data_IF_439169388107
#
_entry.id   IF_439169388107
#
_cell.length_a   1.000
_cell.length_b   1.000
_cell.length_c   1.000
_cell.angle_alpha   90.00
_cell.angle_beta   90.00
_cell.angle_gamma   90.00
#
_symmetry.space_group_name_H-M   'P 1'
#
loop_
_entity.id
_entity.type
_entity.pdbx_description
1 polymer ?
#
# COMPACT_ATOMS: atom_id res chain seq x y z
N UNK A 1 -26.34 1.93 6.45
CA UNK A 1 -26.27 0.68 5.89
C UNK A 1 -25.67 -0.64 7.22
N UNK A 2 -25.57 -1.63 7.30
CA UNK A 2 -24.69 -2.50 7.81
C UNK A 2 -23.99 -2.94 6.99
N UNK A 3 -22.94 -2.88 7.13
CA UNK A 3 -22.01 -4.04 6.23
C UNK A 3 -21.59 -5.54 6.58
N UNK A 4 -21.80 -6.53 5.97
CA UNK A 4 -21.75 -7.32 6.40
C UNK A 4 -20.82 -8.57 5.35
N UNK A 5 -20.81 -8.10 3.89
CA UNK A 5 -20.20 -9.09 2.83
C UNK A 5 -19.20 -8.11 2.18
N UNK A 6 -18.26 -8.21 2.40
CA UNK A 6 -17.11 -7.40 1.60
C UNK A 6 -16.41 -8.02 1.16
N UNK A 7 -16.25 -7.81 -0.10
CA UNK A 7 -14.95 -7.76 -1.54
C UNK A 7 -13.86 -7.27 -1.69
N UNK A 8 -12.89 -8.14 -1.73
CA UNK A 8 -11.21 -6.99 -1.72
C UNK A 8 -10.84 -7.48 -2.83
N UNK A 9 -10.20 -6.40 -3.94
CA UNK A 9 -9.92 -6.55 -4.86
C UNK A 9 -8.32 -6.43 -5.25
N UNK A 10 -7.58 -7.40 -4.96
CA UNK A 10 -6.01 -7.51 -4.71
C UNK A 10 -5.72 -7.44 -2.70
N UNK A 11 -7.04 -8.19 -2.17
CA UNK A 11 -6.97 -8.84 -0.93
C UNK A 11 -5.47 -9.73 -0.45
N UNK A 12 -4.91 -10.66 -1.53
CA UNK A 12 -3.53 -11.03 -1.15
C UNK A 12 -2.55 -10.41 -1.32
N UNK A 13 -2.74 -8.88 -2.18
CA UNK A 13 -1.37 -8.01 -1.38
C UNK A 13 -1.34 -7.89 -0.18
N UNK A 14 -0.17 -6.62 0.38
CA UNK A 14 0.07 -6.03 1.39
C UNK A 14 -0.97 -5.60 2.21
N UNK A 15 -1.55 -4.40 1.79
CA UNK A 15 -2.37 -3.94 2.51
C UNK A 15 -4.12 -4.63 2.41
N UNK A 16 -4.23 -5.65 1.36
CA UNK A 16 -5.66 -6.32 1.74
C UNK A 16 -4.98 -7.49 2.76
N UNK A 17 -3.80 -8.02 2.69
CA UNK A 17 -4.13 -8.79 3.80
C UNK A 17 -4.27 -8.47 5.39
N UNK A 18 -3.83 -6.82 5.75
CA UNK A 18 -4.16 -6.66 7.46
C UNK A 18 -5.83 -5.97 7.32
N UNK A 19 -6.35 -5.74 6.07
CA UNK A 19 -7.87 -5.53 5.72
C UNK A 19 -8.40 -6.19 6.26
N UNK A 20 -7.85 -7.67 5.48
CA UNK A 20 -8.48 -8.99 5.52
C UNK A 20 -8.88 -9.85 7.03
N UNK A 21 -7.52 -9.54 7.88
CA UNK A 21 -7.31 -9.99 9.10
C UNK A 21 -8.75 -8.96 10.35
N UNK A 22 -8.44 -7.73 10.07
CA UNK A 22 -9.24 -6.96 10.63
C UNK A 22 -10.71 -7.12 10.98
N UNK A 23 -10.84 -7.19 9.39
CA UNK A 23 -12.58 -7.45 9.21
C UNK A 23 -12.93 -8.96 9.81
N UNK A 24 -12.23 -9.92 9.66
CA UNK A 24 -12.78 -11.09 10.05
C UNK A 24 -12.26 -11.03 11.59
N UNK A 25 -11.73 -10.35 12.67
CA UNK A 25 -11.81 -10.17 13.65
C UNK A 25 -12.95 -9.57 14.27
N UNK A 26 -14.10 -8.77 13.10
CA UNK A 26 -14.92 -8.04 13.52
C UNK A 26 -16.31 -9.34 12.81
N UNK A 27 -16.10 -10.37 13.05
CA UNK A 27 -16.91 -11.07 12.02
C UNK A 27 -17.53 -10.93 11.02
N UNK A 28 -16.86 -10.08 9.87
CA UNK A 28 -17.75 -9.48 8.58
C UNK A 28 -16.77 -10.34 7.70
N UNK A 29 -17.71 -10.88 6.64
CA UNK A 29 -17.85 -11.69 5.59
C UNK A 29 -16.86 -11.36 4.38
N UNK A 30 -15.62 -11.99 4.39
CA UNK A 30 -14.79 -11.12 3.23
C UNK A 30 -14.50 -12.20 2.22
N UNK A 31 -14.80 -11.50 1.18
CA UNK A 31 -14.55 -12.27 -0.62
C UNK A 31 -12.98 -11.74 -1.38
N UNK A 32 -12.43 -12.79 -1.06
CA UNK A 32 -10.97 -11.86 -1.26
C UNK A 32 -10.68 -12.51 -3.19
N UNK A 33 -10.61 -11.51 -4.20
CA UNK A 33 -10.43 -12.38 -5.43
C UNK A 33 -8.75 -11.87 -5.62
N UNK A 34 -8.06 -12.96 -5.85
CA UNK A 34 -6.77 -13.14 -6.14
C UNK A 34 -6.29 -13.69 -7.35
N UNK A 35 -5.37 -13.11 -8.53
CA UNK A 35 -4.69 -14.52 -9.39
C UNK A 35 -4.18 -15.57 -9.26
N UNK A 36 -3.53 -15.95 -8.03
CA UNK A 36 -3.10 -16.72 -7.26
C UNK A 36 -3.03 -17.14 -6.03
N UNK A 37 -3.95 -18.31 -5.62
CA UNK A 37 -4.51 -18.70 -4.05
C UNK A 37 -3.49 -18.73 -3.81
N UNK A 38 -2.05 -19.37 -3.86
CA UNK A 38 -0.82 -19.19 -3.07
C UNK A 38 -0.29 -17.83 -1.95
N UNK A 39 -0.95 -17.09 -2.46
CA UNK A 39 -0.59 -15.27 -2.07
C UNK A 39 -1.43 -15.33 -0.98
N UNK A 40 -2.18 -16.12 -0.87
CA UNK A 40 -2.94 -15.51 0.22
C UNK A 40 -3.51 -16.66 0.96
N UNK A 41 -2.14 -17.70 1.31
CA UNK A 41 -2.36 -18.77 2.55
C UNK A 41 -2.60 -18.39 3.72
N UNK A 42 -2.14 -17.32 4.42
CA UNK A 42 -2.59 -17.16 5.72
C UNK A 42 -3.93 -16.72 5.64
N UNK A 43 -4.43 -16.55 5.08
CA UNK A 43 -5.69 -15.73 4.93
C UNK A 43 -6.82 -16.84 5.00
N UNK A 44 -6.54 -18.26 4.42
CA UNK A 44 -7.17 -19.30 4.54
C UNK A 44 -7.52 -20.28 5.65
N UNK A 45 -6.98 -20.13 6.67
CA UNK A 45 -7.58 -20.25 7.78
C UNK A 45 -8.31 -19.29 8.46
N UNK A 46 -9.15 -18.11 8.31
CA UNK A 46 -9.31 -17.03 8.90
C UNK A 46 -11.07 -17.78 8.35
N UNK A 47 -11.75 -18.03 9.44
CA UNK A 47 -13.24 -18.85 9.22
C UNK A 47 -14.17 -17.70 8.19
N UNK A 48 -14.22 -16.40 8.13
CA UNK A 48 -15.32 -15.21 7.49
C UNK A 48 -14.44 -15.07 6.18
N UNK A 49 -12.91 -15.38 6.16
CA UNK A 49 -12.35 -15.06 4.43
C UNK A 49 -12.52 -16.21 3.56
N UNK A 50 -13.22 -15.92 2.65
CA UNK A 50 -13.82 -16.95 1.24
C UNK A 50 -12.13 -16.41 0.24
N UNK A 51 -11.30 -17.26 -0.37
CA UNK A 51 -10.14 -16.63 -1.22
C UNK A 51 -10.90 -17.53 -2.48
N UNK A 52 -10.81 -16.68 -3.39
CA UNK A 52 -10.89 -17.04 -5.19
C UNK A 52 -10.29 -16.63 -6.11
N UNK A 53 -9.40 -17.44 -6.48
CA UNK A 53 -8.75 -17.45 -7.58
C UNK A 53 -9.39 -17.23 -9.09
N UNK A 54 -9.14 -16.02 -9.75
CA UNK A 54 -9.80 -15.34 -10.89
C UNK A 54 -9.22 -14.38 -11.35
N UNK A 55 -9.42 -14.63 -12.42
CA UNK A 55 -9.62 -13.36 -13.79
C UNK A 55 -10.32 -12.13 -13.63
N UNK A 56 -9.90 -10.77 -12.51
CA UNK A 56 -10.75 -9.74 -12.77
C UNK A 56 -10.54 -8.51 -13.48
N UNK A 57 -9.47 -8.98 -14.39
CA UNK A 57 -10.10 -8.76 -16.01
C UNK A 57 -11.45 -8.68 -16.54
N UNK A 58 -11.68 -9.98 -16.53
CA UNK A 58 -13.06 -10.48 -17.38
C UNK A 58 -14.26 -9.68 -16.25
N UNK A 59 -15.20 -8.89 -16.87
CA UNK A 59 -16.17 -8.51 -16.64
C UNK A 59 -17.46 -9.34 -16.17
N UNK A 60 -18.06 -10.55 -16.81
CA UNK A 60 -18.78 -11.66 -16.47
C UNK A 60 -18.27 -12.16 -14.86
N UNK A 61 -17.52 -12.70 -14.95
CA UNK A 61 -16.62 -13.46 -13.98
C UNK A 61 -16.66 -12.18 -13.08
N UNK A 62 -16.20 -10.93 -12.95
CA UNK A 62 -16.36 -10.16 -11.63
C UNK A 62 -18.01 -10.13 -11.16
N UNK A 63 -18.35 -9.74 -11.92
CA UNK A 63 -19.93 -9.32 -11.90
C UNK A 63 -20.59 -10.53 -10.99
N UNK A 64 -20.72 -11.90 -11.78
CA UNK A 64 -20.69 -13.00 -10.77
C UNK A 64 -20.47 -13.38 -9.30
N UNK A 65 -19.10 -13.08 -8.84
CA UNK A 65 -18.30 -12.30 -7.87
C UNK A 65 -18.62 -11.18 -6.63
N UNK A 66 -19.57 -10.72 -7.41
CA UNK A 66 -19.94 -8.86 -6.57
C UNK A 66 -21.65 -9.50 -6.40
N UNK A 67 -22.19 -10.50 -6.67
CA UNK A 67 -23.47 -10.92 -5.88
C UNK A 67 -23.51 -10.93 -4.58
N UNK A 68 -24.26 -10.05 -4.01
CA UNK A 68 -24.67 -10.31 -2.38
C UNK A 68 -23.40 -9.61 -2.01
N UNK A 69 -22.87 -8.77 -2.27
CA UNK A 69 -21.55 -8.33 -1.99
C UNK A 69 -22.11 -6.59 -1.88
N UNK A 70 -21.78 -6.12 -0.52
CA UNK A 70 -22.49 -5.33 0.13
C UNK A 70 -21.29 -3.59 -0.06
N UNK A 71 -20.12 -3.94 0.26
CA UNK A 71 -19.08 -3.23 -0.55
C UNK A 71 -17.72 -4.17 -1.13
N UNK A 72 -17.24 -2.97 -1.66
CA UNK A 72 -16.01 -3.01 -2.83
C UNK A 72 -14.93 -2.44 -1.97
N UNK A 73 -13.48 -3.42 -1.73
CA UNK A 73 -12.31 -2.65 -1.47
C UNK A 73 -11.62 -2.96 -2.74
N UNK A 74 -11.28 -1.58 -3.89
CA UNK A 74 -10.47 -1.95 -4.86
C UNK A 74 -8.51 -1.74 -4.33
N UNK A 75 -7.73 -2.47 -4.20
CA UNK A 75 -6.63 -2.19 -3.73
C UNK A 75 -5.11 -2.44 -4.55
N UNK A 76 -6.01 -3.08 -5.86
CA UNK A 76 -5.17 -3.13 -7.07
C UNK A 76 -3.88 -1.71 -7.34
N UNK A 77 -3.01 -2.39 -7.28
CA UNK A 77 -1.77 -1.15 -7.92
C UNK A 77 -0.65 -1.47 -8.41
N UNK A 78 0.41 -1.27 -9.44
CA UNK A 78 1.57 -1.83 -9.79
C UNK A 78 1.99 -0.41 -9.87
N UNK A 79 3.70 -0.82 -9.64
CA UNK A 79 4.85 0.75 -9.98
C UNK A 79 5.42 0.25 -10.97
N UNK A 80 4.99 -0.76 -12.08
CA UNK A 80 5.56 -1.17 -13.26
C UNK A 80 4.96 -1.46 -14.43
N UNK A 81 4.87 -1.80 -15.22
CA UNK A 81 4.07 -2.41 -16.50
C UNK A 81 3.13 -1.87 -16.78
N UNK A 82 1.70 -2.80 -17.46
CA UNK A 82 0.53 -1.96 -17.78
C UNK A 82 -0.38 -1.21 -16.95
N UNK A 83 0.14 -0.17 -16.87
CA UNK A 83 -0.72 1.11 -16.31
C UNK A 83 -2.53 1.08 -16.20
N UNK A 84 -2.24 1.19 -18.21
CA UNK A 84 -3.64 1.92 -18.49
C UNK A 84 -4.24 0.38 -17.88
N UNK A 85 -4.72 -0.68 -18.30
CA UNK A 85 -5.35 -1.84 -17.63
C UNK A 85 -5.42 -2.05 -16.23
N UNK A 86 -4.67 -1.70 -15.21
CA UNK A 86 -4.73 -1.92 -14.38
C UNK A 86 -5.14 -0.72 -13.01
N UNK A 87 -4.69 0.64 -13.71
CA UNK A 87 -5.18 1.69 -12.90
C UNK A 87 -6.73 2.79 -13.45
N UNK A 88 -6.97 2.43 -14.85
CA UNK A 88 -8.07 2.85 -15.25
C UNK A 88 -8.89 2.08 -16.05
N UNK A 89 -8.77 0.95 -16.79
CA UNK A 89 -9.64 -0.15 -17.26
C UNK A 89 -10.24 -0.52 -16.30
N UNK A 90 -9.46 -1.29 -15.21
CA UNK A 90 -9.99 -2.20 -13.98
C UNK A 90 -10.90 -1.31 -12.99
N UNK A 91 -10.23 -0.21 -12.59
CA UNK A 91 -11.75 0.46 -12.07
C UNK A 91 -12.84 0.47 -12.26
N UNK A 92 -12.55 0.95 -14.07
CA UNK A 92 -13.94 1.09 -14.84
C UNK A 92 -14.54 -0.06 -15.03
N UNK A 93 -14.17 -1.00 -14.85
CA UNK A 93 -15.23 -2.75 -14.73
C UNK A 93 -15.43 -2.64 -13.73
N UNK A 94 -14.91 -2.71 -12.44
CA UNK A 94 -15.17 -2.66 -11.01
C UNK A 94 -16.49 -1.88 -10.64
N UNK A 95 -16.72 -0.11 -11.37
CA UNK A 95 -18.05 0.23 -11.27
C UNK A 95 -18.87 -0.49 -11.95
N UNK A 96 -19.00 -0.62 -13.09
CA UNK A 96 -19.77 -1.17 -13.92
C UNK A 96 -20.05 -2.56 -13.56
N UNK A 97 -19.92 -3.45 -12.71
CA UNK A 97 -19.97 -4.32 -11.46
C UNK A 97 -20.46 -4.83 -10.57
N UNK A 98 -20.06 -3.54 -9.77
CA UNK A 98 -21.01 -2.43 -8.77
C UNK A 98 -22.42 -2.08 -9.44
N UNK A 99 -22.45 -1.45 -10.07
CA UNK A 99 -23.71 -0.82 -10.98
C UNK A 99 -24.65 -2.26 -10.95
N UNK A 100 -24.27 -3.06 -11.74
CA UNK A 100 -25.15 -4.45 -12.14
C UNK A 100 -25.71 -5.12 -10.90
N UNK A 101 -24.79 -5.25 -9.96
CA UNK A 101 -25.20 -5.47 -8.35
C UNK A 101 -25.72 -4.75 -7.57
N UNK A 102 -26.06 -3.75 -7.73
CA UNK A 102 -26.51 -3.06 -6.70
C UNK A 102 -26.09 -2.94 -5.75
N UNK A 103 -24.39 -2.65 -5.68
CA UNK A 103 -23.17 -2.85 -4.54
C UNK A 103 -23.10 -1.15 -4.84
N UNK A 104 -23.85 -0.34 -3.73
CA UNK A 104 -23.49 0.92 -4.01
C UNK A 104 -22.23 1.39 -3.34
N UNK A 105 -21.24 0.58 -2.54
CA UNK A 105 -20.22 1.11 -1.59
C UNK A 105 -19.12 0.77 -2.24
N UNK A 106 -18.01 1.66 -2.51
CA UNK A 106 -17.02 1.70 -3.32
C UNK A 106 -15.73 2.18 -2.56
N UNK A 107 -14.40 1.24 -1.89
CA UNK A 107 -13.67 2.15 -1.32
C UNK A 107 -12.52 1.76 -2.44
N UNK A 108 -11.19 3.12 -2.62
CA UNK A 108 -10.57 3.03 -4.03
C UNK A 108 -8.82 3.03 -3.44
N UNK A 109 -8.37 2.33 -3.20
CA UNK A 109 -6.67 3.41 -3.02
C UNK A 109 -6.00 3.52 -4.23
N UNK A 110 -5.81 4.67 -3.91
CA UNK A 110 -4.68 5.39 -4.89
C UNK A 110 -3.36 6.26 -4.57
N UNK A 111 -2.83 7.06 -4.55
CA UNK A 111 -1.67 7.51 -4.42
C UNK A 111 -1.59 8.78 -3.87
N UNK A 112 -0.41 9.13 -3.49
CA UNK A 112 -0.32 10.50 -2.69
C UNK A 112 -0.01 11.62 -4.07
N UNK A 113 -0.54 12.29 -4.33
CA UNK A 113 -0.38 13.22 -5.84
C UNK A 113 -0.42 12.37 -6.86
N UNK A 114 -1.68 11.51 -6.72
CA UNK A 114 -2.10 11.19 -8.02
C UNK A 114 -3.28 12.39 -8.97
N UNK A 115 -2.42 12.57 -10.27
CA UNK A 115 -3.22 13.44 -10.91
C UNK A 115 -2.90 13.28 -12.06
N UNK A 116 -4.50 13.35 -13.00
CA UNK A 116 -4.02 13.48 -14.52
C UNK A 116 -2.86 14.33 -15.12
N UNK A 117 -2.07 15.16 -14.78
CA UNK A 117 -1.40 15.99 -14.71
C UNK A 117 0.10 15.90 -14.19
N UNK A 118 0.03 14.87 -13.39
CA UNK A 118 1.23 13.52 -12.40
C UNK A 118 2.41 13.62 -13.62
N UNK A 119 3.57 14.30 -12.17
CA UNK A 119 4.88 13.72 -13.38
C UNK A 119 5.41 12.65 -13.78
N UNK A 120 4.80 11.42 -13.34
CA UNK A 120 5.28 10.17 -13.96
C UNK A 120 4.12 9.73 -14.46
N UNK A 121 3.79 8.77 -14.96
CA UNK A 121 3.26 7.88 -15.53
C UNK A 121 2.14 6.78 -14.61
N UNK A 122 2.79 6.46 -13.92
CA UNK A 122 2.35 5.84 -12.63
C UNK A 122 1.18 7.08 -11.61
N UNK A 123 1.62 8.14 -11.44
CA UNK A 123 0.64 9.36 -10.90
C UNK A 123 -0.14 9.44 -11.99
N UNK A 124 -0.25 10.03 -13.38
CA UNK A 124 -0.79 9.98 -14.33
C UNK A 124 -2.05 9.04 -14.24
N UNK A 125 -1.56 7.67 -14.03
CA UNK A 125 -2.75 6.55 -14.17
C UNK A 125 -3.62 6.35 -12.84
N UNK A 126 -3.07 6.75 -12.20
CA UNK A 126 -3.78 6.66 -10.77
C UNK A 126 -4.85 8.12 -10.88
N UNK A 127 -4.45 9.08 -11.06
CA UNK A 127 -5.18 10.09 -11.39
C UNK A 127 -6.51 9.90 -12.60
N UNK A 128 -6.06 9.38 -13.73
CA UNK A 128 -7.29 8.89 -14.10
C UNK A 128 -7.61 7.78 -13.56
N UNK A 129 -7.72 6.99 -12.82
CA UNK A 129 -8.26 5.91 -12.37
C UNK A 129 -9.17 6.72 -11.09
N UNK A 130 -8.63 7.64 -10.42
CA UNK A 130 -9.81 8.32 -9.45
C UNK A 130 -10.50 8.57 -10.39
N UNK A 131 -10.71 9.53 -11.63
CA UNK A 131 -11.85 10.28 -12.47
C UNK A 131 -12.60 9.54 -12.25
N UNK A 132 -12.13 7.85 -12.85
CA UNK A 132 -13.76 7.13 -13.46
C UNK A 132 -14.07 6.86 -12.26
N UNK A 133 -13.55 6.68 -10.85
CA UNK A 133 -14.31 6.76 -9.61
C UNK A 133 -15.48 7.39 -9.04
N UNK A 134 -14.63 8.88 -9.22
CA UNK A 134 -15.67 9.90 -8.75
C UNK A 134 -16.66 10.43 -10.21
N UNK A 135 -16.77 10.07 -11.13
CA UNK A 135 -17.49 10.12 -12.21
C UNK A 135 -18.60 9.15 -12.07
N UNK A 136 -18.35 7.74 -11.19
CA UNK A 136 -19.67 6.99 -10.60
C UNK A 136 -20.68 6.96 -9.89
N UNK A 137 -21.67 6.50 -9.94
CA UNK A 137 -22.99 7.27 -9.03
C UNK A 137 -23.04 6.12 -8.37
N UNK A 138 -21.46 5.68 -7.30
CA UNK A 138 -21.30 5.04 -6.52
C UNK A 138 -21.38 5.77 -4.89
N UNK A 139 -21.57 5.42 -3.75
CA UNK A 139 -21.06 6.04 -2.44
C UNK A 139 -19.31 5.35 -2.36
N UNK A 140 -18.21 6.56 -3.41
CA UNK A 140 -16.81 6.23 -3.41
C UNK A 140 -16.31 6.34 -2.50
N UNK A 141 -15.20 6.53 -1.79
CA UNK A 141 -14.03 6.74 -0.93
C UNK A 141 -12.68 6.37 -1.34
N UNK A 142 -11.77 7.48 -1.92
CA UNK A 142 -10.30 7.14 -2.18
C UNK A 142 -9.58 7.57 -1.14
N UNK A 143 -8.39 6.62 -1.27
CA UNK A 143 -7.49 6.98 -0.23
C UNK A 143 -6.34 7.06 -0.97
N UNK A 144 -5.68 8.21 -0.89
CA UNK A 144 -4.08 8.46 -1.15
C UNK A 144 -3.34 8.25 -0.07
N UNK A 145 -2.46 6.96 0.11
CA UNK A 145 -1.28 7.01 1.43
C UNK A 145 0.16 7.84 0.89
N UNK A 146 0.76 8.27 1.58
CA UNK A 146 2.35 8.14 0.95
C UNK A 146 2.96 6.54 1.08
N UNK A 147 3.83 6.49 1.32
CA UNK A 147 4.37 5.16 1.40
C UNK A 147 4.20 4.47 2.70
N UNK A 148 3.08 3.34 2.52
CA UNK A 148 2.63 2.26 3.59
C UNK A 148 3.99 1.46 3.58
N UNK A 149 4.24 1.70 5.11
CA UNK A 149 5.03 0.33 6.15
C UNK A 149 4.66 -0.15 7.24
N UNK A 150 5.25 -1.59 7.07
CA UNK A 150 4.59 -2.45 8.37
C UNK A 150 5.09 -4.16 8.01
N UNK A 151 4.90 -4.88 8.80
CA UNK A 151 5.30 -6.31 8.88
C UNK A 151 4.86 -6.86 7.35
N UNK A 152 5.85 -7.12 6.02
CA UNK A 152 5.94 -7.53 5.00
C UNK A 152 5.26 -6.53 3.89
N UNK A 153 5.77 -5.41 4.35
CA UNK A 153 5.73 -4.17 2.87
C UNK A 153 7.06 -4.42 2.09
N UNK A 154 6.80 -3.54 1.25
CA UNK A 154 7.94 -4.16 0.17
C UNK A 154 9.01 -2.95 0.05
N UNK A 155 8.92 -1.64 0.73
CA UNK A 155 9.83 -0.77 0.45
C UNK A 155 11.11 -0.42 1.73
N UNK A 156 10.83 -0.76 3.09
CA UNK A 156 11.63 -0.56 3.84
C UNK A 156 12.71 -2.23 3.70
N UNK A 157 11.68 -3.38 3.55
CA UNK A 157 12.30 -4.65 3.23
C UNK A 157 13.25 -4.44 2.19
N UNK A 158 13.04 -3.41 1.19
CA UNK A 158 14.39 -3.37 0.17
C UNK A 158 15.44 -3.02 1.00
N UNK A 159 15.23 -2.03 1.33
CA UNK A 159 16.48 -1.35 1.60
C UNK A 159 17.06 -2.02 3.09
N UNK A 160 16.44 -2.88 3.87
CA UNK A 160 17.04 -3.69 4.86
C UNK A 160 17.71 -4.75 4.13
N UNK A 161 17.33 -5.51 2.76
CA UNK A 161 18.15 -6.55 2.02
C UNK A 161 18.94 -6.00 1.34
N UNK A 162 18.72 -4.56 0.68
CA UNK A 162 20.32 -4.02 0.30
C UNK A 162 21.37 -3.72 1.14
N UNK A 163 21.18 -2.96 2.43
CA UNK A 163 21.81 -2.71 3.18
C UNK A 163 23.06 -3.90 3.64
N UNK A 164 22.16 -5.08 3.80
CA UNK A 164 22.80 -6.80 4.61
C UNK A 164 24.05 -7.13 3.34
N UNK A 165 23.76 -6.24 2.30
CA UNK A 165 24.64 -7.18 0.81
C UNK A 165 25.83 -6.31 0.18
N UNK A 166 25.78 -4.96 0.40
CA UNK A 166 26.26 -4.18 -0.06
C UNK A 166 26.56 -2.37 1.12
N UNK A 167 28.53 -2.64 1.20
CA UNK A 167 28.92 -1.86 1.79
C UNK A 167 28.93 -0.36 2.06
N UNK A 168 28.77 -0.20 0.11
CA UNK A 168 28.48 1.24 -0.19
C UNK A 168 27.25 0.87 -1.27
N UNK A 169 26.10 2.10 -1.01
CA UNK A 169 25.35 2.06 -1.32
C UNK A 169 24.58 3.13 -2.39
N UNK A 170 25.11 3.46 -3.74
CA UNK A 170 25.10 4.68 -4.74
C UNK A 170 23.40 4.88 -4.26
N UNK A 171 22.65 5.77 -3.68
CA UNK A 171 21.00 6.69 -3.40
C UNK A 171 20.94 7.41 -5.00
N UNK A 172 20.09 6.74 -5.20
CA UNK A 172 19.36 8.12 -6.67
C UNK A 172 18.26 8.66 -5.31
N UNK A 173 17.63 10.25 -5.96
CA UNK A 173 17.08 10.87 -5.14
C UNK A 173 17.51 11.09 -3.95
N UNK A 174 18.71 11.09 -3.00
CA UNK A 174 18.46 10.97 -2.04
C UNK A 174 17.29 12.43 -0.82
N UNK A 175 17.15 13.31 -1.52
CA UNK A 175 16.55 14.32 -0.66
C UNK A 175 15.19 14.15 -0.92
N UNK A 176 14.64 13.15 -1.77
CA UNK A 176 13.14 12.70 -2.01
C UNK A 176 12.60 12.66 -0.78
N UNK A 177 11.57 13.59 -0.59
CA UNK A 177 11.01 13.30 0.86
C UNK A 177 9.56 12.50 0.78
N UNK A 178 9.50 11.82 1.97
CA UNK A 178 8.80 10.47 2.14
C UNK A 178 8.16 11.06 3.35
N UNK A 179 6.80 10.94 3.90
CA UNK A 179 5.79 10.93 5.25
C UNK A 179 5.08 9.18 5.53
N UNK A 180 6.12 8.40 5.76
CA UNK A 180 5.44 7.37 5.72
C UNK A 180 4.54 7.24 7.01
N UNK A 181 3.41 5.96 6.46
CA UNK A 181 2.10 6.25 7.53
C UNK A 181 2.15 4.32 7.47
N UNK A 182 1.82 4.13 8.88
CA UNK A 182 1.41 2.47 9.27
C UNK A 182 0.78 1.95 8.78
N UNK A 183 0.86 0.66 8.06
CA UNK A 183 -0.17 -0.26 7.72
C UNK A 183 -1.61 -0.45 8.45
N UNK A 184 -1.61 -0.83 9.85
CA UNK A 184 -2.67 -0.78 10.32
C UNK A 184 -3.60 0.51 10.69
N UNK A 185 -2.70 1.84 10.94
CA UNK A 185 -3.71 2.97 10.77
C UNK A 185 -4.45 3.18 9.70
N UNK A 186 -3.72 2.75 8.31
CA UNK A 186 -4.29 2.82 6.50
C UNK A 186 -5.80 1.44 6.68
N UNK A 187 -5.48 0.51 7.60
CA UNK A 187 -6.45 -0.14 7.07
C UNK A 187 -7.48 0.19 8.48
N UNK A 188 -7.81 0.58 9.25
CA UNK A 188 -8.20 1.11 10.47
C UNK A 188 -9.10 2.22 9.40
N UNK A 189 -8.55 3.24 8.89
CA UNK A 189 -9.14 3.97 8.04
C UNK A 189 -10.03 3.45 7.24
N UNK A 190 -9.60 2.49 6.27
CA UNK A 190 -10.53 2.14 5.46
C UNK A 190 -11.63 1.37 5.99
N UNK A 191 -11.59 0.93 6.90
CA UNK A 191 -12.03 -0.21 7.81
C UNK A 191 -13.75 0.75 8.40
N UNK A 192 -12.82 1.86 9.03
CA UNK A 192 -14.15 3.25 9.29
C UNK A 192 -14.63 3.64 8.42
N UNK A 193 -14.32 3.58 7.37
CA UNK A 193 -15.27 4.51 6.30
C UNK A 193 -16.33 3.27 5.37
N UNK A 194 -16.11 2.34 5.96
CA UNK A 194 -16.99 1.39 5.16
C UNK A 194 -18.56 1.68 5.51
N UNK A 195 -19.50 2.19 6.55
CA UNK A 195 -20.14 2.47 7.11
C UNK A 195 -20.61 3.96 7.25
N UNK A 196 -19.70 5.12 7.57
CA UNK A 196 -19.86 6.73 7.65
C UNK A 196 -19.94 7.35 6.82
N UNK A 197 -21.10 7.47 6.99
CA UNK A 197 -21.47 8.80 5.60
C UNK A 197 -21.03 9.97 4.99
N UNK A 198 -20.16 10.42 6.32
CA UNK A 198 -19.51 11.57 5.76
C UNK A 198 -18.13 11.27 5.18
N UNK A 199 -17.71 9.90 4.79
CA UNK A 199 -16.39 9.43 3.73
C UNK A 199 -17.38 9.48 1.96
N UNK A 200 -18.07 9.90 2.10
CA UNK A 200 -19.08 9.12 0.64
C UNK A 200 -18.66 10.28 -0.23
N UNK A 201 -18.07 10.24 -1.35
CA UNK A 201 -17.53 11.16 -2.74
C UNK A 201 -16.52 11.96 -1.64
N UNK A 202 -15.64 11.02 -0.66
CA UNK A 202 -14.51 11.90 -0.05
C UNK A 202 -13.34 11.47 -0.69
N UNK A 203 -11.96 12.38 -0.93
CA UNK A 203 -10.69 11.91 -1.07
C UNK A 203 -10.03 12.09 0.34
N UNK A 204 -9.21 11.15 0.57
CA UNK A 204 -7.96 11.28 2.02
C UNK A 204 -7.40 10.85 1.68
N UNK A 205 -5.74 11.80 2.06
CA UNK A 205 -4.57 11.73 2.45
C UNK A 205 -3.72 11.59 3.39
N UNK A 206 -3.31 9.91 3.52
CA UNK A 206 -3.03 9.21 5.01
C UNK A 206 -1.58 9.27 5.10
N UNK A 207 -1.47 9.87 5.55
CA UNK A 207 0.49 10.70 6.09
C UNK A 207 0.51 10.17 7.47
N UNK A 208 2.00 9.51 7.59
CA UNK A 208 2.29 9.35 9.07
C UNK A 208 2.69 10.55 9.75
N UNK A 209 3.39 10.36 10.85
CA UNK A 209 3.73 11.68 11.80
C UNK A 209 4.99 12.96 11.39
N UNK A 210 5.89 11.81 11.12
CA UNK A 210 7.11 12.65 10.55
C UNK A 210 7.21 12.31 9.11
N UNK A 211 8.06 13.28 8.90
CA UNK A 211 8.55 13.22 7.20
C UNK A 211 10.18 12.88 7.43
N UNK A 212 10.58 12.35 6.53
CA UNK A 212 12.09 11.66 6.23
C UNK A 212 12.63 12.24 5.06
N UNK A 213 13.87 12.29 4.71
CA UNK A 213 14.57 12.08 3.27
C UNK A 213 14.49 10.80 3.21
N UNK A 214 14.79 10.11 1.90
CA UNK A 214 15.23 9.18 1.38
C UNK A 214 16.57 8.47 1.99
N UNK A 215 17.04 9.19 1.87
CA UNK A 215 18.71 8.91 2.93
C UNK A 215 18.48 8.86 4.14
N UNK A 216 17.68 9.60 5.02
CA UNK A 216 17.11 9.21 6.40
C UNK A 216 16.42 8.14 6.74
N UNK A 217 15.99 7.59 5.66
CA UNK A 217 15.06 6.17 5.65
C UNK A 217 15.99 4.96 5.48
N UNK A 218 16.69 5.13 4.71
CA UNK A 218 18.51 3.98 4.46
C UNK A 218 18.91 4.14 5.52
N UNK A 219 19.41 5.68 6.20
CA UNK A 219 20.28 5.25 7.36
C UNK A 219 20.17 4.52 8.46
N UNK A 220 18.37 4.94 8.88
CA UNK A 220 17.43 4.36 10.00
C UNK A 220 17.92 3.38 9.93
N UNK A 221 17.21 2.07 8.59
CA UNK A 221 17.32 0.59 8.50
C UNK A 221 18.55 0.13 8.15
N UNK A 222 19.43 1.08 7.83
CA UNK A 222 20.81 0.20 8.18
C UNK A 222 21.33 0.22 9.87
N UNK A 223 21.17 1.64 10.49
CA UNK A 223 21.27 1.11 12.02
C UNK A 223 20.36 0.08 12.68
N UNK A 224 19.47 0.52 12.66
CA UNK A 224 18.48 -0.75 13.42
C UNK A 224 18.95 -2.70 12.90
N UNK A 225 19.70 -2.52 11.66
CA UNK A 225 19.65 -3.72 11.20
C UNK A 225 21.12 -3.85 11.92
N UNK A 226 21.66 -3.17 12.25
CA UNK A 226 23.08 -3.60 12.90
C UNK A 226 24.05 -3.28 11.20
N UNK A 227 23.91 -3.01 10.12
CA UNK A 227 24.82 -2.73 9.06
C UNK A 227 25.64 -1.80 8.74
N UNK A 228 27.22 -1.47 8.39
CA UNK A 228 27.53 -0.39 8.27
C UNK A 228 27.35 -0.31 7.03
N UNK A 229 27.01 1.04 6.21
CA UNK A 229 26.37 1.16 5.45
C UNK A 229 27.59 2.47 5.20
N UNK A 230 27.64 3.03 4.21
CA UNK A 230 28.36 4.42 3.52
C UNK A 230 27.70 4.53 2.22
N UNK A 231 26.80 5.73 2.35
CA UNK A 231 25.59 6.11 1.23
C UNK A 231 26.71 7.21 0.61
N UNK A 232 26.41 6.91 -0.92
CA UNK A 232 26.79 7.83 -1.83
C UNK A 232 25.63 8.72 -2.34
N UNK A 233 25.50 9.79 -2.05
CA UNK A 233 24.10 10.55 -2.65
C UNK A 233 24.79 10.90 -4.01
N UNK A 234 23.61 10.37 -5.34
CA UNK A 234 23.77 10.79 -6.54
C UNK A 234 22.99 12.13 -6.65
N UNK A 235 23.91 12.99 -7.91
CA UNK A 235 22.96 13.94 -8.08
C UNK A 235 22.22 13.60 -8.95
N UNK A 236 21.00 14.43 -9.48
CA UNK A 236 19.84 14.35 -10.64
C UNK A 236 19.91 13.32 -11.89
N UNK A 237 20.98 14.23 -12.70
CA UNK A 237 21.48 12.77 -13.39
C UNK A 237 21.99 11.69 -13.31
N UNK A 238 22.87 11.48 -12.47
CA UNK A 238 23.47 9.86 -12.34
C UNK A 238 21.78 9.59 -11.46
N UNK A 239 20.90 9.80 -11.34
CA UNK A 239 20.23 9.43 -10.43
C UNK A 239 18.90 8.96 -11.20
N UNK A 240 19.15 9.53 -12.22
CA UNK A 240 17.91 9.13 -13.40
C UNK A 240 18.93 8.00 -14.32
N UNK A 241 20.10 8.02 -14.36
CA UNK A 241 21.11 6.97 -15.13
C UNK A 241 20.86 5.54 -14.65
N UNK A 242 21.05 5.76 -13.34
CA UNK A 242 21.13 4.62 -12.83
C UNK A 242 19.64 4.04 -12.41
N UNK A 243 18.59 5.05 -12.64
CA UNK A 243 17.25 4.21 -12.73
C UNK A 243 17.32 3.55 -14.11
N UNK A 244 17.29 4.32 -14.87
CA UNK A 244 17.58 3.36 -16.33
C UNK A 244 18.36 2.12 -16.47
N UNK A 245 19.27 2.44 -15.80
CA UNK A 245 19.96 0.46 -15.85
C UNK A 245 19.36 -0.10 -14.71
N UNK A 246 18.66 0.41 -13.95
CA UNK A 246 18.58 -0.95 -13.02
C UNK A 246 16.68 -0.85 -13.32
N UNK A 247 16.05 -0.79 -14.42
CA UNK A 247 15.04 -0.77 -15.22
C UNK A 247 14.98 -2.09 -15.86
N UNK A 248 16.82 -2.34 -16.20
CA UNK A 248 16.60 -3.82 -17.65
C UNK A 248 17.22 -4.47 -16.50
N UNK A 249 17.26 -4.89 -15.25
CA UNK A 249 17.85 -5.66 -14.15
C UNK A 249 16.72 -6.63 -14.08
N UNK A 250 16.57 -7.84 -14.02
CA UNK A 250 15.78 -8.85 -12.96
C UNK A 250 15.63 -8.05 -11.80
N UNK A 251 13.51 -8.05 -11.63
CA UNK A 251 13.10 -7.81 -10.41
C UNK A 251 13.38 -6.08 -10.27
N UNK A 252 14.02 -5.18 -11.30
CA UNK A 252 13.10 -3.78 -11.60
C UNK A 252 13.54 -2.89 -10.53
N UNK A 253 14.98 -3.44 -9.85
CA UNK A 253 14.71 -2.55 -8.16
C UNK A 253 14.29 -1.01 -7.91
N UNK A 254 14.47 -0.33 -9.28
CA UNK A 254 14.05 0.81 -9.90
C UNK A 254 13.94 1.43 -10.95
N UNK A 255 12.89 1.69 -11.28
CA UNK A 255 12.62 2.32 -13.07
C UNK A 255 12.41 3.91 -13.15
N UNK A 256 12.45 4.44 -14.53
CA UNK A 256 12.23 5.80 -14.72
C UNK A 256 11.20 6.09 -14.31
N UNK A 257 9.95 5.87 -14.10
CA UNK A 257 8.87 6.18 -14.06
C UNK A 257 8.88 6.51 -12.18
N UNK A 258 9.99 5.47 -11.27
CA UNK A 258 9.85 5.47 -9.94
C UNK A 258 10.45 6.96 -9.78
N UNK A 259 11.60 7.04 -10.55
CA UNK A 259 12.70 8.15 -10.26
C UNK A 259 11.49 9.95 -10.68
N UNK A 260 10.94 9.89 -11.92
CA UNK A 260 9.94 10.55 -12.22
C UNK A 260 9.03 10.93 -11.04
N UNK A 261 8.03 9.76 -10.60
CA UNK A 261 7.70 9.75 -9.15
C UNK A 261 8.33 10.74 -8.11
N UNK A 262 9.14 10.15 -7.72
CA UNK A 262 10.21 10.93 -6.48
C UNK A 262 10.63 12.36 -6.83
N UNK A 263 10.48 12.55 -7.73
CA UNK A 263 10.11 14.44 -8.31
C UNK A 263 9.51 14.96 -7.38
N UNK A 264 8.37 14.37 -7.05
CA UNK A 264 7.05 15.15 -6.07
C UNK A 264 7.45 14.08 -5.00
N UNK A 265 7.62 15.04 -3.62
CA UNK A 265 8.13 15.05 -2.37
C UNK A 265 6.35 13.92 -2.11
N UNK A 266 6.42 13.00 -1.70
CA UNK A 266 5.56 12.24 -0.95
C UNK A 266 4.70 12.48 0.61
N UNK A 267 4.20 14.03 0.70
CA UNK A 267 4.01 14.10 1.97
C UNK A 267 2.61 14.89 1.31
N UNK A 268 2.34 14.49 2.96
CA UNK A 268 1.10 15.67 3.13
C UNK A 268 1.51 17.11 3.31
N UNK A 269 0.29 18.05 2.94
CA UNK A 269 0.12 19.87 3.53
C UNK A 269 0.72 20.01 4.61
N UNK A 270 1.49 20.70 4.81
CA UNK A 270 1.66 20.70 6.10
C UNK A 270 1.25 21.78 7.25
N UNK A 271 0.24 22.46 6.72
CA UNK A 271 -0.97 23.23 7.04
C UNK A 271 -2.10 22.82 7.94
N UNK A 272 -2.14 21.34 8.05
CA UNK A 272 -3.39 21.03 8.82
C UNK A 272 -3.03 19.32 8.55
N UNK A 273 -3.77 19.21 10.20
CA UNK A 273 -3.81 17.91 10.58
C UNK A 273 -4.42 17.21 9.91
N UNK A 274 -2.98 15.49 10.24
CA UNK A 274 -3.96 14.39 9.35
C UNK A 274 -5.05 14.18 9.36
N UNK A 275 -5.37 13.49 7.89
CA UNK A 275 -6.66 13.13 7.75
C UNK A 275 -7.34 11.95 8.48
N UNK A 276 -6.03 11.47 8.82
CA UNK A 276 -6.09 9.76 9.94
C UNK A 276 -6.46 10.50 11.51
N UNK A 277 -6.50 11.92 12.21
CA UNK A 277 -6.72 12.53 12.95
C UNK A 277 -8.13 12.93 13.24
N UNK A 278 -8.37 13.96 12.04
CA UNK A 278 -9.08 14.71 11.46
C UNK A 278 -10.69 14.16 11.55
N UNK A 279 -10.34 13.41 10.74
CA UNK A 279 -11.37 12.04 10.05
C UNK A 279 -12.06 10.93 10.43
N UNK A 280 -10.83 10.54 11.20
CA UNK A 280 -10.82 9.28 11.85
C UNK A 280 -10.56 8.91 13.23
N UNK A 281 -10.20 9.82 13.99
CA UNK A 281 -9.55 9.91 15.22
C UNK A 281 -8.37 9.03 15.47
N UNK A 282 -7.60 8.74 14.46
CA UNK A 282 -6.50 7.80 14.33
C UNK A 282 -5.22 8.47 14.47
N UNK A 283 -4.02 8.55 15.77
CA UNK A 283 -3.39 8.93 15.98
C UNK A 283 -2.20 8.08 15.28
N UNK A 284 -1.83 8.70 14.44
CA UNK A 284 -0.71 8.02 13.24
C UNK A 284 0.59 7.38 13.96
N UNK A 285 1.04 5.91 14.11
CA UNK A 285 1.89 5.18 14.41
C UNK A 285 3.42 5.53 14.09
N UNK A 286 4.27 6.09 14.96
CA UNK A 286 5.48 6.67 14.54
C UNK A 286 6.21 5.10 13.69
N UNK A 287 7.12 5.57 12.60
CA UNK A 287 8.20 4.64 12.36
C UNK A 287 8.93 3.94 13.25
N UNK A 288 9.38 4.42 13.93
CA UNK A 288 10.64 4.17 15.32
C UNK A 288 9.93 3.31 15.82
N UNK A 289 8.57 3.00 16.02
CA UNK A 289 7.85 2.08 17.50
C UNK A 289 7.80 0.90 16.24
N UNK A 290 7.30 0.50 15.32
CA UNK A 290 7.18 -0.58 14.66
C UNK A 290 8.47 -1.02 13.50
N UNK A 291 8.69 -0.46 13.02
CA UNK A 291 10.29 -1.23 12.08
C UNK A 291 11.31 -1.66 12.77
N UNK A 292 11.54 -1.43 13.86
CA UNK A 292 12.56 -2.26 14.35
C UNK A 292 12.18 -3.73 15.05
N UNK A 293 10.56 -3.57 15.03
CA UNK A 293 9.98 -5.34 15.47
C UNK A 293 10.35 -6.33 14.29
N UNK A 294 9.80 -5.52 13.06
CA UNK A 294 10.12 -6.89 12.05
C UNK A 294 10.91 -6.29 10.93
N UNK A 295 12.16 -5.38 11.08
CA UNK A 295 12.93 -5.78 10.40
C UNK A 295 14.27 -5.99 10.97
N UNK A 296 14.10 -5.64 12.06
CA UNK A 296 15.16 -6.69 12.78
C UNK A 296 15.28 -8.01 13.06
N UNK A 297 14.07 -8.89 13.04
CA UNK A 297 13.87 -10.01 12.88
C UNK A 297 13.82 -10.48 11.46
N UNK A 298 14.45 -9.79 10.68
CA UNK A 298 14.68 -10.72 9.42
C UNK A 298 16.34 -11.24 9.13
N UNK A 299 17.02 -11.70 10.55
CA UNK A 299 17.88 -12.62 10.58
C UNK A 299 17.36 -13.47 11.04
N UNK A 300 18.00 -15.19 11.08
CA UNK A 300 17.42 -15.99 11.10
C UNK A 300 17.87 -16.51 12.44
N UNK A 301 18.71 -15.83 13.05
CA UNK A 301 18.92 -15.68 14.36
C UNK A 301 17.25 -14.41 15.13
N UNK A 302 17.33 -13.49 14.69
CA UNK A 302 16.23 -12.48 14.92
C UNK A 302 15.17 -13.57 15.09
N UNK A 303 14.18 -14.14 14.03
CA UNK A 303 13.22 -15.02 14.06
C UNK A 303 13.52 -15.86 15.64
N UNK A 304 14.11 -15.88 16.60
CA UNK A 304 13.92 -16.94 17.62
C UNK A 304 14.38 -15.87 18.87
N UNK A 305 14.78 -14.72 18.79
CA UNK A 305 14.69 -13.74 20.23
C UNK A 305 13.22 -13.56 20.86
N UNK A 306 12.14 -13.37 20.15
CA UNK A 306 10.92 -13.70 21.05
C UNK A 306 10.97 -15.28 22.00
N UNK A 307 10.85 -15.59 21.13
CA UNK A 307 11.20 -16.64 22.18
C UNK A 307 12.49 -17.17 23.35
N UNK A 308 13.20 -16.50 22.70
CA UNK A 308 14.31 -16.51 23.91
C UNK A 308 14.62 -16.06 24.75
N UNK A 309 13.38 -14.72 24.57
CA UNK A 309 13.12 -13.88 25.56
C UNK A 309 12.05 -14.01 26.44
N UNK A 310 11.22 -14.90 26.57
CA UNK A 310 10.06 -15.69 27.13
C UNK A 310 10.82 -16.69 27.76
N UNK A 311 11.93 -17.46 27.13
CA UNK A 311 12.57 -18.41 27.67
C UNK A 311 13.52 -18.54 28.66
N UNK A 312 13.90 -16.76 29.25
CA UNK A 312 15.01 -16.42 30.13
C UNK A 312 16.30 -16.35 29.61
N UNK A 313 16.35 -16.58 28.63
CA UNK A 313 17.91 -16.90 28.05
C UNK A 313 18.47 -15.67 27.47
N UNK A 314 18.54 -14.29 28.78
CA UNK A 314 19.33 -13.34 28.12
C UNK A 314 21.13 -13.41 27.54
N UNK A 315 21.26 -13.26 26.69
CA UNK A 315 22.25 -13.45 26.17
C UNK A 315 23.49 -12.03 26.52
#
# INVERSE_FOLDING_TARGET
>A
MEIKNVCIIGGSGFVGQHIAHLLAAREIKVRILTRRREYAKSLLVLPTVDVIETNIHDPRELGQLLVGVDAVINLVGILDGDFISTHIELPRKIVGACEQNGVSRLLHMSALHASTNGTSAYLRSKGEGEKVIIESNLETTIFRPSVIFGPGDSFLNLFANLVKRLPVFPLGSPNAKFQPVFIEDVAEAIIASLSTPTTFGQSYNLCGPKIYSLRQLVEYVSTITKNKLSIIGLGDRLSYLQAMCLEFLPGKLMTRDNYLSMKMDSICDCNDESDLIKIFGICPTELEEVAPLYLVHNTPRGRYTGFRDRAGRKN
#
